data_IF_001987509092
#
_entry.id   IF_001987509092
#
_cell.length_a   1.000
_cell.length_b   1.000
_cell.length_c   1.000
_cell.angle_alpha   90.00
_cell.angle_beta   90.00
_cell.angle_gamma   90.00
#
_symmetry.space_group_name_H-M   'P 1'
#
loop_
_entity.id
_entity.type
_entity.pdbx_description
1 polymer ?
#
# COMPACT_ATOMS: atom_id res chain seq x y z
N UNK A 1 -3.04 27.62 29.58
CA UNK A 1 -2.98 26.93 28.52
C UNK A 1 -2.84 25.50 28.22
N UNK A 2 -4.47 24.98 28.42
CA UNK A 2 -5.07 23.25 28.43
C UNK A 2 -3.63 22.81 27.17
N UNK A 3 -2.86 21.80 27.10
CA UNK A 3 -2.29 21.02 25.75
C UNK A 3 -2.83 20.12 25.55
N UNK A 4 -3.23 20.51 24.30
CA UNK A 4 -4.42 20.08 23.35
C UNK A 4 -3.07 18.58 23.63
N UNK A 5 -3.33 17.30 24.02
CA UNK A 5 -3.39 16.11 23.98
C UNK A 5 -4.19 15.38 22.99
N UNK A 6 -3.67 14.87 22.10
CA UNK A 6 -3.45 13.98 21.51
C UNK A 6 -3.12 12.76 21.44
N UNK A 7 -4.08 11.48 20.85
CA UNK A 7 -3.54 10.15 21.04
C UNK A 7 -3.69 9.31 20.05
N UNK A 8 -2.67 8.55 19.63
CA UNK A 8 -2.39 8.09 18.44
C UNK A 8 -2.57 6.64 19.41
N UNK A 9 -3.22 5.67 18.53
CA UNK A 9 -4.08 4.11 18.89
C UNK A 9 -2.70 3.66 18.09
N UNK A 10 -1.86 2.55 17.99
CA UNK A 10 -1.69 1.38 16.86
C UNK A 10 -1.93 0.50 17.54
N UNK A 11 -2.83 -0.44 16.33
CA UNK A 11 -3.23 -1.62 16.97
C UNK A 11 -2.22 -3.00 15.81
N UNK A 12 -1.72 -3.58 16.29
CA UNK A 12 -0.91 -4.73 15.65
C UNK A 12 -1.65 -6.07 15.84
N UNK A 13 -1.73 -7.09 15.20
CA UNK A 13 -2.19 -8.81 15.44
C UNK A 13 -0.76 -8.95 14.54
N UNK A 14 -0.73 -10.24 15.02
CA UNK A 14 0.28 -11.52 14.01
C UNK A 14 -0.67 -11.48 12.92
N UNK A 15 0.37 -11.70 11.96
CA UNK A 15 -0.52 -12.79 10.72
C UNK A 15 -1.29 -11.55 9.77
N UNK A 16 -1.29 -10.42 10.04
CA UNK A 16 -2.32 -9.49 9.45
C UNK A 16 -1.49 -7.89 9.37
N UNK A 17 -2.36 -7.50 8.06
CA UNK A 17 -1.74 -5.67 8.01
C UNK A 17 -2.14 -4.90 8.89
N UNK A 18 -0.79 -4.27 9.70
CA UNK A 18 -1.74 -3.24 11.01
C UNK A 18 -2.84 -2.41 9.79
N UNK A 19 -3.47 -1.62 10.74
CA UNK A 19 -4.67 -0.71 10.43
C UNK A 19 -3.83 0.83 9.79
N UNK A 20 -4.40 1.62 9.19
CA UNK A 20 -4.06 2.83 8.97
C UNK A 20 -4.30 3.57 10.26
N UNK A 21 -3.47 4.82 10.85
CA UNK A 21 -3.74 5.27 12.20
C UNK A 21 -5.08 5.70 12.54
N UNK A 22 -5.32 5.58 13.56
CA UNK A 22 -6.53 5.73 14.60
C UNK A 22 -6.44 6.98 15.05
N UNK A 23 -6.85 8.61 14.22
CA UNK A 23 -6.37 9.19 15.37
C UNK A 23 -7.78 9.64 15.91
N UNK A 24 -8.15 9.58 17.48
CA UNK A 24 -8.84 9.99 18.25
C UNK A 24 -9.01 11.48 18.69
N UNK A 25 -10.03 12.10 18.01
CA UNK A 25 -10.04 13.60 18.82
C UNK A 25 -10.67 14.21 19.96
N UNK A 26 -10.76 14.95 20.71
CA UNK A 26 -10.98 15.21 22.03
C UNK A 26 -12.75 15.04 21.79
N UNK A 27 -13.16 15.81 20.67
CA UNK A 27 -14.63 15.57 20.18
C UNK A 27 -15.40 14.40 20.16
N UNK A 28 -14.66 13.03 19.79
CA UNK A 28 -14.74 11.63 20.33
C UNK A 28 -14.92 10.59 21.33
N UNK A 29 -14.33 11.50 22.40
CA UNK A 29 -14.55 10.57 23.66
C UNK A 29 -14.36 12.16 24.97
N UNK A 30 -15.05 11.27 26.09
CA UNK A 30 -15.10 12.08 27.34
C UNK A 30 -13.81 11.52 27.93
N UNK A 31 -12.72 12.55 28.36
CA UNK A 31 -11.06 12.13 28.96
C UNK A 31 -11.56 11.81 30.36
N UNK A 32 -12.81 12.10 31.10
CA UNK A 32 -13.02 11.84 32.24
C UNK A 32 -13.60 10.62 32.46
N UNK A 33 -14.77 10.44 31.91
CA UNK A 33 -15.43 8.81 31.63
C UNK A 33 -15.00 7.83 31.05
N UNK A 34 -14.38 7.82 29.60
CA UNK A 34 -14.40 7.01 28.68
C UNK A 34 -12.42 5.85 29.13
N UNK A 35 -12.83 5.18 29.64
CA UNK A 35 -11.64 4.18 30.53
C UNK A 35 -11.16 2.86 29.21
N UNK A 36 -12.33 2.77 28.02
CA UNK A 36 -11.74 2.03 26.89
C UNK A 36 -12.31 2.49 25.89
N UNK A 37 -11.39 2.73 25.07
CA UNK A 37 -11.73 2.41 23.29
C UNK A 37 -11.35 1.13 22.83
N UNK A 38 -12.37 0.72 22.48
CA UNK A 38 -12.36 -0.59 21.21
C UNK A 38 -12.47 0.18 19.85
N UNK A 39 -11.10 -0.11 19.67
CA UNK A 39 -10.83 -0.29 18.00
C UNK A 39 -10.83 -1.74 17.25
N UNK A 40 -11.98 -1.79 16.54
CA UNK A 40 -12.35 -3.47 16.07
C UNK A 40 -11.61 -2.70 14.99
N UNK A 41 -10.38 -2.71 14.26
CA UNK A 41 -9.88 -2.49 13.14
C UNK A 41 -9.38 -3.66 12.05
N UNK A 42 -10.06 -3.89 11.09
CA UNK A 42 -9.76 -5.46 10.48
C UNK A 42 -8.33 -5.21 9.68
N UNK A 43 -7.48 -5.52 9.99
CA UNK A 43 -6.55 -6.42 10.07
C UNK A 43 -6.53 -7.44 9.07
N UNK A 44 -6.47 -6.96 8.04
CA UNK A 44 -6.65 -7.53 6.23
C UNK A 44 -5.77 -8.74 6.50
N UNK A 45 -5.77 -9.85 6.92
CA UNK A 45 -5.24 -11.54 6.62
C UNK A 45 -4.35 -11.51 5.52
N UNK A 46 -3.36 -11.69 4.77
CA UNK A 46 -3.23 -11.99 3.41
C UNK A 46 -3.39 -13.40 3.50
N UNK A 47 -4.14 -13.70 2.40
CA UNK A 47 -4.48 -15.10 1.64
C UNK A 47 -3.43 -15.22 0.45
N UNK A 48 -2.84 -17.01 0.57
CA UNK A 48 -1.63 -17.19 -0.16
C UNK A 48 -2.27 -16.79 -1.84
N UNK A 49 -1.54 -15.92 -2.28
CA UNK A 49 -1.64 -15.71 -4.12
C UNK A 49 -3.07 -14.39 -4.42
N UNK A 50 -3.39 -13.99 -2.98
CA UNK A 50 -4.48 -13.34 -3.33
C UNK A 50 -4.29 -11.81 -2.96
N UNK A 51 -4.21 -10.94 -4.33
CA UNK A 51 -3.60 -9.23 -4.31
C UNK A 51 -4.20 -8.71 -3.30
N UNK A 52 -3.45 -7.92 -2.60
CA UNK A 52 -4.01 -6.51 -2.02
C UNK A 52 -3.68 -5.08 -2.00
N UNK A 53 -4.87 -4.49 -2.72
CA UNK A 53 -4.03 -3.20 -3.17
C UNK A 53 -3.27 -2.42 -1.92
N UNK A 54 -2.38 -1.61 -1.96
CA UNK A 54 -1.88 -0.44 -1.26
C UNK A 54 -2.61 0.55 -1.28
N UNK A 55 -3.07 0.73 -0.47
CA UNK A 55 -3.68 2.66 -0.87
C UNK A 55 -2.59 3.89 -0.35
N UNK A 56 -2.86 4.73 -0.71
CA UNK A 56 -2.30 5.95 -0.94
C UNK A 56 -0.06 5.80 -1.43
N UNK A 57 -0.04 4.27 -2.54
CA UNK A 57 0.82 4.50 -2.87
C UNK A 57 1.04 4.96 -4.35
N UNK A 58 0.74 6.73 -4.46
CA UNK A 58 0.75 7.29 -5.34
C UNK A 58 2.16 7.70 -5.99
N UNK A 59 2.11 7.95 -7.47
CA UNK A 59 3.49 7.99 -8.54
C UNK A 59 3.49 9.58 -8.82
N UNK A 60 4.58 10.31 -9.01
CA UNK A 60 3.78 11.61 -10.08
C UNK A 60 4.15 11.06 -11.39
N UNK A 61 3.59 12.14 -11.64
CA UNK A 61 3.45 11.40 -13.71
C UNK A 61 4.63 10.77 -13.87
N UNK A 62 4.82 10.00 -15.00
CA UNK A 62 6.80 9.48 -15.36
C UNK A 62 7.50 9.32 -13.92
N UNK A 63 7.30 8.83 -12.44
CA UNK A 63 8.09 8.97 -11.86
C UNK A 63 7.79 7.78 -10.97
N UNK A 64 9.35 7.18 -10.88
CA UNK A 64 8.96 6.16 -9.79
C UNK A 64 9.38 6.01 -8.67
N UNK A 65 9.22 7.47 -8.37
CA UNK A 65 10.30 7.94 -6.65
C UNK A 65 8.88 7.54 -5.83
N UNK A 66 9.14 6.95 -4.53
CA UNK A 66 7.67 7.09 -3.75
C UNK A 66 7.54 8.21 -2.87
N UNK A 67 6.71 8.75 -2.97
CA UNK A 67 6.94 9.64 -2.26
C UNK A 67 5.72 9.67 -0.97
N UNK A 68 6.17 11.02 0.11
CA UNK A 68 6.05 10.94 1.62
C UNK A 68 4.94 11.03 2.06
N UNK A 69 3.67 10.71 1.21
CA UNK A 69 2.22 10.40 1.43
C UNK A 69 2.12 8.56 1.31
N UNK A 70 2.90 7.91 0.87
CA UNK A 70 3.38 6.80 0.59
C UNK A 70 3.96 5.79 1.48
N UNK A 71 4.71 6.39 2.22
CA UNK A 71 5.51 5.72 3.53
C UNK A 71 4.39 5.68 4.48
N UNK A 72 3.55 6.19 5.28
CA UNK A 72 2.54 5.08 6.31
C UNK A 72 2.39 3.53 5.69
N UNK A 73 1.80 4.19 4.55
CA UNK A 73 1.29 2.56 3.77
C UNK A 73 2.74 1.34 3.64
N UNK A 74 3.75 1.74 3.22
CA UNK A 74 5.03 1.22 3.51
C UNK A 74 5.61 0.69 4.49
N UNK A 75 5.83 1.73 5.46
CA UNK A 75 5.65 1.11 6.77
C UNK A 75 5.15 0.25 7.23
N UNK A 76 3.76 0.23 7.15
CA UNK A 76 2.65 -0.93 7.65
C UNK A 76 2.96 -2.24 7.39
N UNK A 77 3.69 -2.36 6.04
CA UNK A 77 3.78 -3.04 5.29
C UNK A 77 5.45 -3.74 5.89
N UNK A 78 5.98 -3.21 6.20
CA UNK A 78 7.29 -3.22 7.13
C UNK A 78 6.86 -4.21 7.94
N UNK A 79 6.57 -3.21 9.03
CA UNK A 79 6.11 -3.28 10.58
C UNK A 79 5.37 -5.07 10.37
N UNK A 80 4.66 -5.60 9.35
CA UNK A 80 3.70 -6.76 9.00
C UNK A 80 4.64 -7.65 8.28
N UNK A 81 6.15 -7.71 7.87
CA UNK A 81 6.73 -8.45 7.40
C UNK A 81 8.26 -9.01 8.14
N UNK A 82 8.58 -8.24 9.24
CA UNK A 82 8.99 -7.88 10.53
C UNK A 82 8.31 -9.15 10.94
N UNK A 83 6.93 -8.86 11.32
CA UNK A 83 6.34 -9.73 12.41
C UNK A 83 6.26 -11.05 11.80
N UNK A 84 6.39 -10.96 10.30
CA UNK A 84 5.92 -12.66 9.87
C UNK A 84 7.22 -12.69 9.15
N UNK A 85 8.30 -13.49 9.82
CA UNK A 85 9.40 -13.40 8.88
C UNK A 85 9.73 -14.31 7.89
N UNK A 86 8.84 -15.64 7.84
CA UNK A 86 8.53 -16.77 6.89
C UNK A 86 7.97 -16.32 5.54
N UNK A 87 7.41 -15.27 5.64
CA UNK A 87 6.27 -14.78 4.59
C UNK A 87 7.39 -14.24 3.19
N UNK A 88 7.10 -14.62 1.91
CA UNK A 88 7.33 -13.21 0.71
C UNK A 88 6.35 -12.96 0.30
N UNK A 89 6.77 -12.12 -0.46
CA UNK A 89 5.82 -11.46 -1.10
C UNK A 89 6.32 -10.66 -2.31
N UNK A 90 4.98 -10.95 -3.86
CA UNK A 90 5.17 -10.28 -4.93
C UNK A 90 4.23 -8.70 -4.28
N UNK A 91 5.45 -7.68 -5.05
CA UNK A 91 5.16 -6.47 -5.05
C UNK A 91 4.99 -6.12 -6.31
N UNK A 92 3.33 -5.86 -6.78
CA UNK A 92 3.32 -5.47 -8.50
C UNK A 92 2.94 -4.08 -8.60
N UNK A 93 3.48 -3.58 -9.59
CA UNK A 93 3.01 -1.92 -9.99
C UNK A 93 2.01 -2.31 -11.44
N UNK A 94 0.99 -1.14 -11.43
CA UNK A 94 0.19 -1.13 -12.73
C UNK A 94 -0.33 -0.07 -13.08
N UNK A 95 -0.14 0.92 -14.93
CA UNK A 95 -0.21 1.73 -15.32
C UNK A 95 -1.98 1.90 -15.88
N UNK A 96 -1.91 2.98 -16.25
CA UNK A 96 -3.19 3.16 -16.86
C UNK A 96 -3.32 2.54 -18.46
N UNK A 97 -4.51 2.74 -19.43
CA UNK A 97 -4.09 2.63 -20.38
C UNK A 97 -3.23 3.71 -21.36
N UNK A 98 -2.98 4.36 -21.11
CA UNK A 98 -2.22 5.69 -22.31
C UNK A 98 -0.71 5.45 -22.01
N UNK A 99 0.05 5.73 -23.35
CA UNK A 99 0.85 5.34 -23.52
C UNK A 99 1.20 3.85 -24.25
N UNK A 100 2.46 3.33 -24.69
CA UNK A 100 2.77 2.04 -25.51
C UNK A 100 2.98 1.90 -23.90
N UNK A 101 2.40 -0.14 -24.63
CA UNK A 101 3.09 -1.05 -23.97
C UNK A 101 4.27 -1.02 -22.91
N UNK A 102 5.14 -1.05 -23.81
CA UNK A 102 6.52 -0.91 -23.67
C UNK A 102 6.89 0.21 -22.57
N UNK A 103 6.39 1.34 -22.74
CA UNK A 103 7.12 2.41 -21.97
C UNK A 103 6.28 2.18 -20.62
N UNK A 104 4.94 1.71 -20.71
CA UNK A 104 3.92 1.36 -19.37
C UNK A 104 4.79 -0.10 -18.67
N UNK A 105 4.64 -0.83 -19.39
CA UNK A 105 5.75 -2.17 -18.44
C UNK A 105 6.82 -1.94 -18.00
N UNK A 106 7.87 -0.86 -18.51
CA UNK A 106 9.05 -0.52 -17.87
C UNK A 106 8.49 0.12 -16.64
N UNK A 107 7.80 1.43 -16.83
CA UNK A 107 7.01 2.00 -15.80
C UNK A 107 6.57 1.59 -14.34
N UNK A 108 6.09 0.72 -14.64
CA UNK A 108 5.44 -0.52 -13.68
C UNK A 108 6.20 -1.07 -12.91
N UNK A 109 7.32 -1.01 -13.69
CA UNK A 109 8.59 -2.54 -13.29
C UNK A 109 9.57 -1.63 -12.36
N UNK A 110 9.98 -0.34 -12.80
CA UNK A 110 10.54 1.11 -11.77
C UNK A 110 9.88 1.20 -10.78
N UNK A 111 8.41 1.23 -10.37
CA UNK A 111 7.75 1.46 -9.48
C UNK A 111 7.74 0.40 -8.53
N UNK A 112 7.71 -0.66 -9.07
CA UNK A 112 7.51 -2.41 -7.91
C UNK A 112 9.33 -2.18 -7.31
N UNK A 113 10.20 -1.99 -8.55
CA UNK A 113 11.86 -1.92 -7.75
C UNK A 113 11.38 -1.00 -6.66
N UNK A 114 11.08 0.04 -6.79
CA UNK A 114 11.05 1.43 -5.77
C UNK A 114 10.45 1.07 -4.64
N UNK A 115 9.57 0.28 -4.73
CA UNK A 115 8.69 -0.40 -3.04
C UNK A 115 9.60 -1.44 -2.97
N UNK A 116 10.38 -2.44 -3.57
CA UNK A 116 11.45 -3.41 -3.19
C UNK A 116 12.59 -2.55 -2.16
N UNK A 117 13.35 -1.32 -2.98
CA UNK A 117 14.04 -0.95 -2.43
C UNK A 117 13.97 -0.21 -1.47
N UNK A 118 12.73 0.39 -0.83
CA UNK A 118 12.07 1.04 0.30
C UNK A 118 12.09 -0.49 1.52
N UNK A 119 11.37 -0.94 1.10
CA UNK A 119 11.14 -2.33 1.88
C UNK A 119 12.60 -3.18 2.97
N UNK A 120 13.58 -3.23 1.30
CA UNK A 120 14.90 -3.62 1.81
C UNK A 120 15.55 -2.58 2.70
N UNK A 121 15.79 -1.51 2.61
CA UNK A 121 16.04 -0.14 3.27
C UNK A 121 15.79 -0.33 4.90
N UNK A 122 14.79 -0.73 4.99
CA UNK A 122 13.88 -0.71 6.35
C UNK A 122 14.13 -1.83 6.80
N UNK A 123 15.00 -3.16 6.41
CA UNK A 123 15.23 -4.07 7.09
C UNK A 123 14.99 -6.03 6.80
N UNK A 124 13.79 -5.65 5.52
CA UNK A 124 13.45 -6.71 4.95
C UNK A 124 14.26 -7.28 3.60
N UNK A 125 14.39 -8.84 4.13
CA UNK A 125 15.37 -9.55 3.15
C UNK A 125 15.63 -9.33 1.80
N UNK A 126 15.70 -8.99 0.78
CA UNK A 126 15.46 -8.89 -0.45
C UNK A 126 15.08 -9.72 -1.31
N UNK A 127 15.52 -11.11 -0.45
CA UNK A 127 15.06 -12.23 -0.96
C UNK A 127 13.76 -12.82 -1.02
N UNK A 128 13.21 -12.15 -0.08
CA UNK A 128 11.62 -12.33 0.43
C UNK A 128 10.48 -11.49 -0.20
N UNK A 129 11.39 -10.70 -1.40
CA UNK A 129 10.61 -9.54 -2.34
C UNK A 129 10.83 -10.07 -3.09
N UNK A 130 9.48 -10.16 -4.34
CA UNK A 130 9.47 -9.97 -5.88
C UNK A 130 8.60 -9.11 -6.67
N UNK A 131 9.20 -8.05 -7.23
CA UNK A 131 9.05 -7.35 -7.60
C UNK A 131 8.55 -7.21 -8.78
N UNK A 132 7.25 -6.84 -9.94
CA UNK A 132 6.70 -7.20 -11.29
C UNK A 132 6.44 -5.98 -11.37
N UNK A 133 6.73 -5.34 -12.57
CA UNK A 133 5.36 -4.59 -13.21
C UNK A 133 4.43 -5.18 -14.25
N UNK A 134 3.67 -4.63 -14.19
CA UNK A 134 2.35 -5.61 -15.46
C UNK A 134 2.15 -4.47 -16.04
N UNK A 135 2.63 -3.40 -16.14
CA UNK A 135 2.26 -2.16 -17.19
C UNK A 135 0.07 -2.10 -17.11
N UNK A 136 0.04 -2.14 -18.51
CA UNK A 136 -1.60 -2.25 -18.45
C UNK A 136 -2.17 -3.33 -18.98
N UNK A 137 -1.38 -4.39 -18.65
CA UNK A 137 -1.76 -5.63 -18.88
C UNK A 137 -2.88 -6.28 -18.15
N UNK A 138 -3.00 -5.41 -16.94
CA UNK A 138 -3.95 -5.76 -16.13
C UNK A 138 -4.63 -4.77 -15.53
N UNK A 139 -5.66 -4.37 -16.62
CA UNK A 139 -6.41 -3.21 -15.93
C UNK A 139 -7.84 -3.88 -15.18
N UNK A 140 -8.47 -3.01 -14.35
CA UNK A 140 -9.68 -3.54 -13.53
C UNK A 140 -10.93 -2.98 -14.04
N UNK A 141 -11.24 -2.53 -15.26
CA UNK A 141 -12.09 -1.55 -16.18
C UNK A 141 -12.08 -1.39 -17.18
N UNK A 142 -13.01 -1.19 -17.95
CA UNK A 142 -12.92 -1.38 -19.24
C UNK A 142 -11.85 -0.46 -20.66
N UNK A 143 -11.30 0.35 -19.95
CA UNK A 143 -10.47 0.97 -20.27
C UNK A 143 -8.92 -0.14 -21.00
N UNK A 144 -8.69 0.43 -22.09
CA UNK A 144 -7.84 -0.14 -23.11
C UNK A 144 -7.58 0.83 -23.61
N UNK A 145 -6.31 0.20 -24.56
CA UNK A 145 -5.37 1.06 -26.23
C UNK A 145 -6.85 1.60 -27.38
N UNK A 146 -6.50 3.01 -26.91
CA UNK A 146 -7.88 3.77 -28.37
C UNK A 146 -9.22 3.54 -27.35
N UNK A 147 -9.79 3.03 -26.19
CA UNK A 147 -10.45 3.61 -25.66
C UNK A 147 -10.84 4.67 -24.58
N UNK A 148 -12.05 5.91 -24.79
CA UNK A 148 -11.83 6.99 -24.05
C UNK A 148 -11.83 6.13 -22.33
N UNK A 149 -11.75 6.79 -21.65
CA UNK A 149 -11.87 6.91 -20.45
C UNK A 149 -11.46 7.76 -19.26
N UNK A 150 -12.11 8.11 -18.42
CA UNK A 150 -12.46 9.04 -17.40
C UNK A 150 -10.86 9.01 -16.45
N UNK A 151 -10.70 10.39 -15.95
CA UNK A 151 -9.59 10.09 -14.97
C UNK A 151 -9.64 9.61 -13.84
N UNK A 152 -10.75 9.34 -13.21
CA UNK A 152 -11.16 8.30 -12.00
C UNK A 152 -10.51 6.99 -12.51
N UNK A 153 -10.96 6.47 -14.13
CA UNK A 153 -10.97 4.96 -14.24
C UNK A 153 -9.71 4.78 -14.60
N UNK A 154 -8.57 5.59 -15.13
CA UNK A 154 -6.86 5.67 -14.95
C UNK A 154 -6.43 5.45 -13.65
N UNK A 155 -6.96 6.72 -12.79
CA UNK A 155 -6.56 6.64 -11.59
C UNK A 155 -6.94 5.17 -10.68
N UNK A 156 -7.80 4.53 -10.82
CA UNK A 156 -8.19 3.06 -10.46
C UNK A 156 -7.29 2.41 -11.04
N UNK A 157 -6.56 2.12 -12.17
CA UNK A 157 -5.21 1.18 -12.89
C UNK A 157 -4.22 1.52 -12.29
N UNK A 158 -3.54 2.74 -11.97
CA UNK A 158 -2.57 3.56 -11.28
C UNK A 158 -2.94 2.76 -10.01
N UNK A 159 -2.03 1.30 -9.93
CA UNK A 159 -1.89 1.25 -8.75
C UNK A 159 -0.95 -0.16 -7.90
N UNK A 160 -0.51 -0.12 -6.66
CA UNK A 160 0.67 -0.80 -6.30
C UNK A 160 -0.39 -2.02 -5.23
N UNK A 161 -0.15 -3.50 -6.06
CA UNK A 161 -0.74 -4.30 -5.21
C UNK A 161 0.85 -5.46 -4.54
N UNK A 162 0.36 -5.88 -3.49
CA UNK A 162 1.27 -6.72 -2.72
C UNK A 162 0.50 -8.23 -3.00
N UNK A 163 0.99 -9.59 -2.74
CA UNK A 163 0.43 -10.94 -3.14
C UNK A 163 1.33 -11.26 -1.86
N UNK A 164 1.04 -12.52 -1.28
CA UNK A 164 1.76 -13.45 -0.62
C UNK A 164 2.08 -14.62 -1.08
N UNK A 165 3.18 -14.79 -1.65
CA UNK A 165 3.54 -16.07 -2.47
C UNK A 165 4.42 -17.24 -1.57
N UNK A 166 4.60 -18.52 -2.12
CA UNK A 166 5.32 -19.33 -1.48
C UNK A 166 6.75 -19.21 -1.17
#
# INVERSE_FOLDING_TARGET
MRADTRYTINITKKECLPAEEFIIEKNQYNPVKTTLVTVDHCLTKPKLNEPIRLNNIHYDFDKATIRPDARPELDRLVAYLLDNPNIRVEMSSHTDSRGSDSYNLRLSQQRANSVKAYLVEHGISSSRIVSVGYGETRLLNRCSNGVPCSEAEHQLNRRTEMKVIE
#
